data_IF_760999490657
#
_entry.id   IF_760999490657
#
_cell.length_a   1.000
_cell.length_b   1.000
_cell.length_c   1.000
_cell.angle_alpha   90.00
_cell.angle_beta   90.00
_cell.angle_gamma   90.00
#
_symmetry.space_group_name_H-M   'P 1'
#
loop_
_entity.id
_entity.type
_entity.pdbx_description
1 polymer ?
#
# COMPACT_ATOMS: atom_id res chain seq x y z
N UNK A 1 -10.09 -4.16 -2.03
CA UNK A 1 -9.86 -6.11 -2.65
C UNK A 1 -9.74 -6.59 -0.95
N UNK A 2 -9.36 -5.87 -0.24
CA UNK A 2 -9.92 -6.71 1.08
C UNK A 2 -8.46 -7.31 1.28
N UNK A 3 -7.07 -6.89 1.39
CA UNK A 3 -6.15 -7.43 1.89
C UNK A 3 -5.61 -7.37 3.10
N UNK A 4 -6.04 -6.20 3.89
CA UNK A 4 -5.78 -6.40 5.57
C UNK A 4 -6.72 -7.50 5.92
N UNK A 5 -7.86 -7.34 5.91
CA UNK A 5 -9.22 -8.65 5.94
C UNK A 5 -8.16 -10.33 5.70
N UNK A 6 -7.78 -10.25 4.84
CA UNK A 6 -6.63 -11.72 4.72
C UNK A 6 -5.49 -11.65 5.16
N UNK A 7 -5.00 -10.31 5.31
CA UNK A 7 -3.53 -10.93 5.94
C UNK A 7 -3.93 -10.90 7.44
N UNK A 8 -5.12 -10.73 8.40
CA UNK A 8 -5.87 -10.92 9.61
C UNK A 8 -6.07 -12.27 9.92
N UNK A 9 -6.64 -12.76 8.45
CA UNK A 9 -6.79 -14.27 8.58
C UNK A 9 -5.55 -15.46 9.00
N UNK A 10 -5.18 -14.63 7.59
CA UNK A 10 -3.29 -15.70 7.22
C UNK A 10 -3.06 -15.97 8.47
N UNK A 11 -2.65 -14.43 9.73
CA UNK A 11 -2.18 -14.72 10.93
C UNK A 11 -2.98 -15.37 11.52
N UNK A 12 -4.18 -15.32 12.13
CA UNK A 12 -5.08 -16.41 12.54
C UNK A 12 -4.34 -17.93 12.18
N UNK A 13 -4.55 -18.17 11.08
CA UNK A 13 -4.33 -19.14 10.67
C UNK A 13 -3.38 -20.15 10.98
N UNK A 14 -1.98 -19.40 10.76
CA UNK A 14 -0.62 -19.96 10.84
C UNK A 14 0.05 -19.60 12.44
N UNK A 15 -0.77 -18.64 13.50
CA UNK A 15 -0.54 -18.65 14.64
C UNK A 15 -1.45 -19.84 15.07
N UNK A 16 -2.43 -19.96 15.02
CA UNK A 16 -3.33 -21.44 15.72
C UNK A 16 -3.33 -22.59 15.23
N UNK A 17 -2.95 -22.67 14.29
CA UNK A 17 -2.94 -24.41 13.65
C UNK A 17 -1.47 -24.61 13.40
N UNK A 18 -0.51 -23.52 12.82
CA UNK A 18 0.61 -24.11 12.50
C UNK A 18 1.67 -24.01 13.56
N UNK A 19 1.33 -22.76 14.80
CA UNK A 19 1.52 -22.49 16.04
C UNK A 19 3.12 -22.06 15.59
N UNK A 20 2.92 -20.66 14.50
CA UNK A 20 4.11 -19.74 13.67
C UNK A 20 3.78 -18.41 14.67
N UNK A 21 5.09 -18.17 15.23
CA UNK A 21 5.37 -16.64 15.56
C UNK A 21 5.22 -15.57 14.31
N UNK A 22 3.54 -15.24 14.14
CA UNK A 22 3.63 -13.84 12.68
C UNK A 22 3.67 -12.75 13.51
N UNK A 23 4.35 -11.63 12.47
CA UNK A 23 4.01 -10.15 12.13
C UNK A 23 3.21 -9.86 11.21
N UNK A 24 2.58 -9.27 11.26
CA UNK A 24 1.70 -8.17 10.29
C UNK A 24 1.77 -6.73 10.16
N UNK A 25 1.87 -6.75 9.27
CA UNK A 25 2.55 -4.68 9.29
C UNK A 25 1.68 -4.45 7.72
N UNK A 26 0.99 -3.32 7.62
CA UNK A 26 1.02 -2.58 6.30
C UNK A 26 2.10 -1.39 6.35
N UNK A 27 1.78 -1.44 4.87
CA UNK A 27 3.33 -0.66 4.01
C UNK A 27 2.57 0.91 4.67
N UNK A 28 1.29 1.45 4.59
CA UNK A 28 0.63 2.43 5.12
C UNK A 28 1.59 2.67 6.44
N UNK A 29 1.73 1.91 7.66
CA UNK A 29 2.32 2.19 8.68
C UNK A 29 3.19 2.71 8.64
N UNK A 30 4.24 2.81 7.35
CA UNK A 30 5.26 3.78 7.09
C UNK A 30 5.17 5.12 6.23
N UNK A 31 3.66 5.64 6.34
CA UNK A 31 4.03 6.70 5.57
C UNK A 31 4.76 7.89 6.14
N UNK A 32 5.42 9.45 5.44
CA UNK A 32 5.94 9.83 5.75
C UNK A 32 5.12 10.90 6.99
N UNK A 33 5.29 11.38 7.50
CA UNK A 33 4.73 12.41 8.38
C UNK A 33 4.02 13.85 7.08
N UNK A 34 2.76 14.12 7.95
CA UNK A 34 2.45 14.96 7.01
C UNK A 34 2.99 16.35 7.16
N UNK A 35 4.01 16.93 7.96
CA UNK A 35 4.97 17.78 7.72
C UNK A 35 5.88 17.78 6.43
N UNK A 36 6.37 16.27 6.43
CA UNK A 36 7.54 15.42 5.29
C UNK A 36 6.74 15.32 4.00
N UNK A 37 5.02 14.92 4.19
CA UNK A 37 4.54 15.47 2.79
C UNK A 37 4.36 16.70 2.31
N UNK A 38 4.13 17.52 3.41
CA UNK A 38 3.95 19.03 3.37
C UNK A 38 5.42 19.50 2.18
N UNK A 39 6.26 19.41 2.75
CA UNK A 39 7.64 19.63 2.35
C UNK A 39 7.28 19.15 0.97
N UNK A 40 7.37 17.70 0.37
CA UNK A 40 7.74 17.47 -0.55
C UNK A 40 6.38 18.24 -1.50
N UNK A 41 4.85 18.55 -1.10
CA UNK A 41 4.44 19.06 -2.34
C UNK A 41 4.90 20.35 -2.44
N UNK A 42 5.73 21.07 -1.97
CA UNK A 42 6.34 22.35 -2.44
C UNK A 42 7.69 22.15 -3.00
N UNK A 43 8.52 21.36 -2.64
CA UNK A 43 9.73 21.08 -3.14
C UNK A 43 9.81 20.08 -4.36
N UNK A 44 8.83 19.57 -4.56
CA UNK A 44 8.51 18.29 -5.95
C UNK A 44 7.62 18.41 -6.75
N UNK A 45 6.32 18.42 -6.21
CA UNK A 45 4.55 18.37 -6.70
C UNK A 45 3.95 18.71 -5.68
N UNK A 46 2.18 19.31 -5.80
CA UNK A 46 1.49 19.63 -4.83
C UNK A 46 0.71 18.16 -4.88
N UNK A 47 0.94 17.24 -5.51
CA UNK A 47 -0.26 16.42 -5.61
C UNK A 47 0.44 15.13 -4.38
N UNK A 48 2.14 15.50 -3.93
CA UNK A 48 2.59 14.75 -2.80
C UNK A 48 2.04 15.13 -1.25
N UNK A 49 0.58 15.94 -1.35
CA UNK A 49 0.03 15.99 -0.33
C UNK A 49 -0.73 15.07 0.69
N UNK A 50 -0.79 14.62 -0.70
CA UNK A 50 -1.61 13.29 -0.65
C UNK A 50 -0.89 11.65 -0.40
N UNK A 51 -1.17 11.47 0.81
CA UNK A 51 0.06 10.03 0.87
C UNK A 51 -1.11 8.86 -0.10
N UNK A 52 -0.38 7.66 -0.20
CA UNK A 52 -0.34 6.83 -0.99
C UNK A 52 0.81 6.19 -1.97
N UNK A 53 0.91 7.35 -2.94
CA UNK A 53 1.28 6.71 -4.29
C UNK A 53 3.27 6.75 -3.51
N UNK A 54 4.15 5.38 -4.14
CA UNK A 54 5.70 5.51 -4.03
C UNK A 54 5.97 6.58 -3.71
N UNK A 55 6.77 7.04 -3.05
CA UNK A 55 7.55 8.25 -2.48
C UNK A 55 7.30 8.49 -1.55
N UNK A 56 6.17 8.24 -0.78
CA UNK A 56 5.06 8.71 0.04
C UNK A 56 5.62 8.00 1.55
N UNK A 57 6.07 6.97 1.49
CA UNK A 57 6.69 6.08 2.43
C UNK A 57 8.12 6.41 2.96
N UNK A 58 8.18 6.24 4.25
CA UNK A 58 9.41 6.29 4.68
C UNK A 58 10.45 4.66 4.49
N UNK A 59 11.07 4.71 3.63
CA UNK A 59 11.72 3.93 3.32
C UNK A 59 12.97 3.52 4.10
N UNK A 60 13.35 4.32 4.71
CA UNK A 60 14.45 4.35 5.74
C UNK A 60 13.79 3.53 6.77
N UNK A 61 12.62 3.63 7.31
CA UNK A 61 12.29 2.99 8.80
C UNK A 61 11.55 1.66 8.30
N UNK A 62 11.34 1.19 7.02
CA UNK A 62 10.66 -0.19 6.57
C UNK A 62 11.79 -0.77 6.14
N UNK A 63 13.23 0.08 5.63
CA UNK A 63 14.41 -1.13 5.51
C UNK A 63 14.73 -1.22 7.15
N UNK A 64 14.84 -0.62 7.70
CA UNK A 64 15.44 -0.49 9.36
C UNK A 64 14.48 -1.86 10.12
N UNK A 65 13.32 -1.64 9.55
CA UNK A 65 12.66 -3.35 10.26
C UNK A 65 12.92 -4.09 9.58
N UNK A 66 13.40 -4.54 8.15
CA UNK A 66 13.84 -5.95 7.86
C UNK A 66 15.18 -6.04 7.92
N UNK A 67 15.88 -5.02 8.26
CA UNK A 67 16.99 -5.71 8.93
C UNK A 67 17.42 -5.52 10.27
N UNK A 68 16.24 -5.36 11.20
CA UNK A 68 16.18 -6.12 12.57
C UNK A 68 15.62 -7.65 12.60
N UNK A 69 14.55 -8.00 11.76
CA UNK A 69 14.16 -8.84 11.77
C UNK A 69 14.83 -10.11 11.19
N UNK A 70 16.09 -9.56 9.99
CA UNK A 70 16.79 -10.60 9.47
C UNK A 70 18.35 -10.32 10.52
N UNK A 71 18.46 -9.39 11.33
CA UNK A 71 19.59 -9.87 12.03
C UNK A 71 19.89 -11.26 12.67
N UNK A 72 21.02 -11.62 13.14
CA UNK A 72 21.47 -12.98 14.11
C UNK A 72 21.11 -12.84 15.33
N UNK A 73 21.00 -11.72 15.74
CA UNK A 73 20.74 -11.70 17.24
C UNK A 73 19.62 -10.50 17.20
N UNK A 74 18.31 -10.90 17.38
CA UNK A 74 17.05 -10.23 17.74
C UNK A 74 17.22 -9.20 18.67
N UNK A 75 17.03 -7.59 18.24
CA UNK A 75 16.95 -6.61 19.39
C UNK A 75 15.55 -6.41 19.39
N UNK A 76 14.84 -6.05 20.50
CA UNK A 76 13.09 -5.85 20.20
C UNK A 76 13.74 -4.33 19.67
N UNK A 77 12.56 -4.41 19.15
CA UNK A 77 12.47 -3.34 18.17
C UNK A 77 11.18 -2.38 17.96
N UNK A 78 11.15 -0.81 17.17
CA UNK A 78 9.61 -0.53 17.54
C UNK A 78 9.33 -0.26 16.26
N UNK A 79 7.97 -0.28 15.65
CA UNK A 79 7.45 -0.01 14.12
C UNK A 79 6.51 0.45 14.29
N UNK A 80 6.46 2.02 13.11
CA UNK A 80 5.92 2.78 12.79
C UNK A 80 4.55 2.81 13.45
N UNK A 81 3.35 3.66 13.74
CA UNK A 81 2.31 3.24 13.44
C UNK A 81 1.44 4.76 12.55
N UNK A 82 0.44 4.48 11.82
CA UNK A 82 -0.08 5.17 10.80
C UNK A 82 -1.27 5.94 11.18
N UNK A 83 -1.99 6.85 11.51
CA UNK A 83 -3.62 6.89 12.10
C UNK A 83 -3.86 7.83 10.50
N UNK A 84 -5.01 7.01 10.18
CA UNK A 84 -5.86 7.63 9.23
C UNK A 84 -6.50 8.64 9.23
N UNK A 85 -6.47 9.08 10.85
CA UNK A 85 -7.95 9.75 11.04
C UNK A 85 -7.30 11.46 11.36
N UNK A 86 -5.97 10.97 11.51
CA UNK A 86 -5.24 12.68 11.81
C UNK A 86 -4.24 13.09 10.67
N UNK A 87 -4.29 11.88 9.90
CA UNK A 87 -3.27 11.60 8.24
C UNK A 87 -2.27 12.16 8.81
N UNK A 88 -1.83 11.23 10.12
CA UNK A 88 -0.21 11.20 10.02
C UNK A 88 0.44 10.32 10.85
N UNK A 89 1.48 10.05 11.09
CA UNK A 89 1.81 9.14 11.70
C UNK A 89 2.10 9.34 13.36
N UNK A 90 1.76 8.35 14.15
CA UNK A 90 1.67 8.59 15.90
C UNK A 90 3.19 8.73 16.56
N UNK A 91 3.36 9.10 17.47
CA UNK A 91 4.58 9.63 18.47
C UNK A 91 5.23 8.24 18.64
N UNK A 92 6.58 7.99 18.53
CA UNK A 92 7.21 6.90 18.91
C UNK A 92 6.77 6.05 19.96
N UNK A 93 6.04 7.23 21.15
CA UNK A 93 5.75 5.85 22.58
C UNK A 93 4.41 5.08 21.78
N UNK A 94 3.60 5.70 20.82
CA UNK A 94 2.47 4.58 20.55
C UNK A 94 3.15 3.80 19.53
N UNK A 95 4.16 3.49 19.20
CA UNK A 95 4.77 2.86 17.83
C UNK A 95 4.64 1.19 18.05
N UNK A 96 4.50 0.52 17.20
CA UNK A 96 4.10 -1.34 17.72
C UNK A 96 5.43 -1.73 18.37
N UNK A 97 5.05 -2.51 19.28
CA UNK A 97 6.19 -3.13 20.16
C UNK A 97 5.91 -4.30 19.41
N UNK A 98 7.70 -4.68 18.80
CA UNK A 98 8.40 -5.81 18.64
C UNK A 98 8.74 -6.83 19.73
N UNK A 99 8.17 -7.57 20.47
CA UNK A 99 9.53 -8.17 21.55
C UNK A 99 9.80 -9.47 21.26
N UNK A 100 9.58 -10.20 19.82
CA UNK A 100 10.14 -11.14 19.41
C UNK A 100 10.39 -11.36 18.02
N UNK A 101 11.36 -12.45 17.81
CA UNK A 101 11.90 -12.29 16.35
C UNK A 101 10.29 -13.49 15.46
N UNK A 102 9.93 -12.86 14.65
CA UNK A 102 8.52 -13.72 13.96
C UNK A 102 9.34 -14.12 12.90
N UNK A 103 8.97 -15.70 13.02
CA UNK A 103 9.27 -16.46 11.76
C UNK A 103 8.79 -16.02 10.65
N UNK A 104 7.29 -15.40 10.82
CA UNK A 104 7.07 -15.16 9.15
C UNK A 104 6.54 -13.60 9.34
N UNK A 105 7.07 -12.46 8.02
CA UNK A 105 6.51 -11.53 8.21
C UNK A 105 5.54 -11.12 7.03
N UNK A 106 4.06 -10.77 7.01
CA UNK A 106 3.26 -10.38 6.04
C UNK A 106 3.24 -8.94 6.29
N UNK A 107 3.99 -8.65 4.80
CA UNK A 107 3.76 -7.13 4.29
C UNK A 107 2.14 -6.73 3.84
N UNK A 108 1.40 -6.21 4.13
CA UNK A 108 0.57 -5.96 3.53
C UNK A 108 0.71 -4.38 2.84
N UNK A 109 -0.22 -4.23 1.84
CA UNK A 109 0.20 -2.92 0.94
C UNK A 109 -0.10 -3.11 -0.07
N UNK A 110 -0.95 -1.84 -1.18
CA UNK A 110 -2.13 -1.69 -1.96
C UNK A 110 -0.68 -1.41 -3.32
N UNK A 111 0.31 -0.92 -2.94
CA UNK A 111 1.85 -1.73 -3.82
C UNK A 111 3.13 -2.22 -3.77
N UNK A 112 2.57 -2.90 -2.92
CA UNK A 112 3.40 -4.07 -2.28
C UNK A 112 3.95 -4.67 -3.68
N UNK A 113 5.11 -5.01 -4.14
CA UNK A 113 5.46 -4.94 -5.80
C UNK A 113 5.17 -4.60 -7.21
N UNK A 114 4.93 -3.93 -6.93
CA UNK A 114 4.50 -2.59 -8.12
C UNK A 114 6.32 -2.42 -8.39
N UNK A 115 6.21 -2.20 -9.65
CA UNK A 115 7.09 -2.14 -10.68
C UNK A 115 7.37 -0.96 -11.87
N UNK A 116 8.27 -0.20 -11.93
CA UNK A 116 8.39 1.01 -12.57
C UNK A 116 7.70 0.88 -13.75
N UNK A 117 7.05 1.71 -14.49
CA UNK A 117 6.71 1.68 -16.05
C UNK A 117 7.58 2.12 -17.69
N UNK A 118 7.54 1.55 -18.13
CA UNK A 118 8.75 2.66 -19.38
C UNK A 118 8.19 4.04 -19.23
N UNK A 119 9.44 4.66 -20.09
CA UNK A 119 9.33 6.51 -19.73
C UNK A 119 8.89 6.55 -21.12
N UNK A 120 8.00 5.52 -21.95
CA UNK A 120 6.99 5.68 -22.99
C UNK A 120 5.36 5.44 -22.55
N UNK A 121 4.80 4.72 -21.60
CA UNK A 121 3.72 4.58 -20.62
C UNK A 121 3.78 5.58 -20.02
N UNK A 122 4.87 6.43 -19.29
CA UNK A 122 4.46 7.63 -18.51
C UNK A 122 4.46 8.74 -19.15
N UNK A 123 4.37 8.94 -20.35
CA UNK A 123 4.51 10.29 -20.65
C UNK A 123 2.47 10.18 -21.22
N UNK A 124 1.75 9.52 -22.00
CA UNK A 124 0.81 9.60 -22.18
C UNK A 124 -0.42 9.94 -20.60
N UNK A 125 -0.95 10.74 -20.01
CA UNK A 125 -1.71 10.68 -19.17
C UNK A 125 -2.59 9.60 -19.04
N UNK A 126 -3.10 8.95 -18.13
CA UNK A 126 -4.21 8.11 -18.14
C UNK A 126 -5.58 8.38 -17.26
N UNK A 127 -5.46 9.64 -16.90
CA UNK A 127 -6.82 10.14 -16.09
C UNK A 127 -6.80 11.49 -16.34
N UNK A 128 -7.67 12.37 -15.51
CA UNK A 128 -8.05 13.25 -15.87
C UNK A 128 -6.69 14.61 -14.47
N UNK A 129 -6.90 13.80 -13.48
CA UNK A 129 -5.41 14.34 -12.84
C UNK A 129 -4.12 14.22 -13.23
N UNK A 130 -4.12 13.38 -13.86
CA UNK A 130 -2.39 13.25 -14.41
C UNK A 130 -2.45 14.61 -15.96
N UNK A 131 -3.58 14.40 -16.35
CA UNK A 131 -3.69 15.45 -17.22
C UNK A 131 -4.09 16.41 -17.49
N UNK A 132 -4.36 17.22 -16.13
CA UNK A 132 -4.68 18.76 -15.90
C UNK A 132 -3.79 19.07 -14.67
N UNK A 133 -3.27 18.22 -14.27
CA UNK A 133 -2.28 18.69 -12.67
C UNK A 133 -0.88 18.02 -12.59
N UNK A 134 -0.43 17.07 -13.81
CA UNK A 134 0.38 16.70 -13.53
C UNK A 134 1.49 16.70 -15.32
N UNK A 135 0.94 18.10 -15.57
CA UNK A 135 0.97 18.12 -17.20
C UNK A 135 3.01 17.63 -17.44
N UNK A 136 3.51 18.43 -16.71
CA UNK A 136 5.12 18.29 -16.69
C UNK A 136 5.98 16.65 -16.41
N UNK A 137 4.71 15.87 -15.91
CA UNK A 137 5.37 14.59 -15.80
C UNK A 137 5.59 14.50 -14.59
N UNK A 138 6.07 15.81 -13.59
CA UNK A 138 7.23 15.50 -12.38
C UNK A 138 6.29 14.33 -11.78
N UNK A 139 5.22 14.59 -11.25
CA UNK A 139 4.49 13.48 -10.05
C UNK A 139 4.83 12.09 -10.64
N UNK A 140 4.21 11.75 -11.63
CA UNK A 140 4.46 10.37 -12.05
C UNK A 140 6.10 10.04 -12.73
N UNK A 141 6.86 10.87 -13.02
CA UNK A 141 8.32 10.33 -13.41
C UNK A 141 9.35 10.16 -11.71
N UNK A 142 8.69 11.10 -10.59
CA UNK A 142 9.00 11.21 -9.53
C UNK A 142 8.41 9.48 -8.85
N UNK A 143 7.41 9.50 -8.86
CA UNK A 143 6.72 8.12 -8.44
C UNK A 143 7.70 6.89 -9.12
N UNK A 144 7.98 6.92 -10.25
CA UNK A 144 8.40 5.82 -11.90
C UNK A 144 10.15 5.90 -11.06
N UNK A 145 10.43 6.89 -10.37
CA UNK A 145 12.25 6.77 -10.10
C UNK A 145 12.19 6.00 -8.72
N UNK A 146 10.92 6.24 -7.46
CA UNK A 146 11.17 5.96 -6.23
C UNK A 146 10.79 4.40 -6.64
N UNK A 147 9.96 3.95 -7.72
CA UNK A 147 9.75 2.50 -8.04
C UNK A 147 10.61 1.63 -8.36
N UNK A 148 11.88 2.67 -9.42
CA UNK A 148 12.78 1.81 -10.37
C UNK A 148 13.77 1.76 -8.88
N UNK A 149 14.39 2.90 -8.05
CA UNK A 149 15.37 2.50 -7.44
C UNK A 149 15.09 1.97 -6.10
N UNK A 150 14.18 2.52 -4.66
CA UNK A 150 14.29 2.72 -3.24
C UNK A 150 13.40 1.66 -3.60
N UNK A 151 11.83 1.28 -3.80
CA UNK A 151 11.06 0.02 -3.57
C UNK A 151 11.64 -0.89 -4.04
N UNK A 152 12.03 -1.05 -5.73
CA UNK A 152 13.21 -2.11 -6.22
C UNK A 152 14.03 -2.80 -5.12
N UNK A 153 14.67 -2.12 -4.60
CA UNK A 153 15.31 -2.72 -3.47
C UNK A 153 14.49 -3.77 -1.93
N UNK A 154 13.31 -2.56 -2.08
CA UNK A 154 12.42 -3.04 -0.34
C UNK A 154 11.73 -4.64 -1.33
N UNK A 155 11.13 -4.55 -2.38
CA UNK A 155 10.58 -5.36 -2.77
C UNK A 155 11.40 -6.64 -3.13
N UNK A 156 12.88 -6.69 -3.49
CA UNK A 156 13.53 -7.77 -3.19
C UNK A 156 13.81 -8.77 -2.35
N UNK A 157 13.45 -7.98 -0.96
CA UNK A 157 13.64 -8.67 -0.07
C UNK A 157 12.44 -9.99 0.44
N UNK A 158 11.42 -9.47 -0.27
CA UNK A 158 10.10 -10.45 0.02
C UNK A 158 10.53 -11.57 -0.73
N UNK A 159 9.98 -12.54 -0.30
CA UNK A 159 10.31 -14.33 -0.50
C UNK A 159 9.27 -14.97 -1.51
N UNK A 160 7.91 -14.06 -0.78
CA UNK A 160 6.77 -15.10 -1.66
C UNK A 160 5.82 -13.30 -1.66
N UNK A 161 5.06 -13.77 -2.76
CA UNK A 161 3.77 -12.85 -3.52
C UNK A 161 2.44 -13.47 -3.44
N UNK A 162 1.47 -12.93 -2.45
CA UNK A 162 0.42 -13.05 -2.66
C UNK A 162 -0.45 -11.84 -3.12
N UNK A 163 -1.12 -11.59 -4.54
CA UNK A 163 -1.76 -11.18 -5.19
C UNK A 163 -3.24 -11.20 -5.37
N UNK A 164 -4.20 -9.94 -4.65
CA UNK A 164 -5.30 -10.06 -4.80
C UNK A 164 -6.14 -9.07 -6.08
N UNK A 165 -6.18 -10.10 -6.94
CA UNK A 165 -5.97 -9.25 -8.19
C UNK A 165 -7.97 -9.09 -8.45
N UNK A 166 -7.86 -7.78 -8.78
CA UNK A 166 -9.45 -7.42 -9.09
C UNK A 166 -9.69 -7.36 -10.46
N UNK A 167 -10.86 -7.32 -10.62
CA UNK A 167 -11.79 -7.77 -12.23
C UNK A 167 -11.31 -6.92 -12.94
N UNK A 168 -11.47 -5.25 -12.45
CA UNK A 168 -11.02 -4.31 -13.27
C UNK A 168 -11.12 -2.55 -12.17
N UNK A 169 -10.27 -1.72 -12.99
CA UNK A 169 -10.46 -0.28 -12.07
C UNK A 169 -11.55 -0.03 -11.47
N UNK A 170 -12.44 0.30 -12.09
CA UNK A 170 -13.81 0.66 -11.95
C UNK A 170 -13.98 0.09 -10.52
N UNK A 171 -14.08 -1.31 -10.05
CA UNK A 171 -14.56 -1.98 -8.91
C UNK A 171 -13.63 -1.19 -7.61
N UNK A 172 -12.33 -0.46 -7.82
CA UNK A 172 -11.87 -0.03 -6.54
C UNK A 172 -12.78 1.52 -6.57
N UNK A 173 -13.45 2.27 -7.09
CA UNK A 173 -14.58 3.17 -7.34
C UNK A 173 -15.41 2.47 -6.38
N UNK A 174 -16.17 1.74 -6.99
CA UNK A 174 -17.21 1.00 -5.73
C UNK A 174 -17.29 0.86 -4.53
N UNK A 175 -15.72 -0.29 -4.30
CA UNK A 175 -15.58 -0.81 -3.07
C UNK A 175 -14.98 0.48 -1.93
N UNK A 176 -14.32 1.47 -2.66
CA UNK A 176 -14.03 2.71 -2.23
C UNK A 176 -15.38 3.30 -1.52
N UNK A 177 -16.68 3.27 -2.44
CA UNK A 177 -17.61 4.44 -2.24
C UNK A 177 -18.28 3.41 -0.89
N UNK A 178 -18.82 1.88 -0.92
CA UNK A 178 -19.14 0.65 0.04
C UNK A 178 -18.00 1.16 1.24
N UNK A 179 -17.08 1.50 1.27
CA UNK A 179 -16.12 1.60 2.80
C UNK A 179 -16.50 3.04 3.05
N UNK A 180 -16.35 3.82 2.31
CA UNK A 180 -16.79 5.28 2.77
C UNK A 180 -18.58 5.15 3.40
N UNK A 181 -19.57 5.03 3.03
CA UNK A 181 -20.62 4.43 3.17
C UNK A 181 -20.71 3.86 4.23
N UNK A 182 -20.38 3.03 4.69
CA UNK A 182 -20.03 1.96 5.75
C UNK A 182 -19.71 3.03 6.77
N UNK A 183 -18.66 3.89 6.69
CA UNK A 183 -18.21 4.59 7.47
C UNK A 183 -18.85 5.41 8.25
N UNK A 184 -19.85 6.23 7.14
CA UNK A 184 -21.12 7.04 7.29
C UNK A 184 -22.09 6.98 8.80
N UNK A 185 -22.12 5.20 8.49
CA UNK A 185 -23.44 4.37 9.16
C UNK A 185 -22.81 3.96 10.37
N UNK A 186 -21.44 3.95 10.72
CA UNK A 186 -20.66 3.21 12.39
C UNK A 186 -20.38 4.98 12.97
N UNK A 187 -20.06 6.25 12.48
CA UNK A 187 -19.73 7.08 12.57
C UNK A 187 -21.21 8.14 13.66
N UNK A 188 -20.90 7.89 14.83
CA UNK A 188 -21.76 8.92 15.82
C UNK A 188 -21.27 10.39 16.13
N UNK A 189 -19.60 10.31 15.37
CA UNK A 189 -18.77 11.81 15.60
C UNK A 189 -18.21 12.06 14.39
N UNK A 190 -18.11 13.36 13.54
CA UNK A 190 -17.46 13.79 12.50
C UNK A 190 -16.22 13.35 11.78
N UNK A 191 -16.27 11.79 11.60
CA UNK A 191 -14.84 11.40 10.77
C UNK A 191 -14.76 12.28 9.58
N UNK A 192 -13.64 12.67 9.01
CA UNK A 192 -14.28 13.58 7.17
C UNK A 192 -14.56 12.16 6.35
N UNK A 193 -15.83 12.10 6.19
CA UNK A 193 -16.35 11.08 4.94
C UNK A 193 -15.67 11.78 3.97
N UNK A 194 -15.30 11.16 3.21
CA UNK A 194 -15.56 11.80 1.65
C UNK A 194 -16.63 11.62 0.23
N UNK A 195 -17.16 13.04 -0.22
CA UNK A 195 -17.76 12.93 -0.68
C UNK A 195 -17.63 11.97 -2.21
N UNK A 196 -18.53 11.48 -2.98
CA UNK A 196 -18.65 10.87 -3.80
C UNK A 196 -17.41 11.82 -5.23
N UNK A 197 -17.13 13.14 -5.37
CA UNK A 197 -16.49 13.67 -6.40
C UNK A 197 -15.27 13.22 -5.68
N UNK A 198 -15.13 13.42 -4.64
CA UNK A 198 -13.36 13.47 -3.62
C UNK A 198 -13.00 12.26 -3.98
N UNK A 199 -13.86 11.04 -3.81
CA UNK A 199 -13.45 9.69 -4.29
C UNK A 199 -13.71 9.28 -5.94
N UNK A 200 -14.21 9.83 -6.51
CA UNK A 200 -13.42 9.81 -7.62
C UNK A 200 -12.24 10.17 -7.74
N UNK A 201 -11.88 11.74 -7.78
CA UNK A 201 -10.79 12.32 -7.74
C UNK A 201 -9.22 11.25 -6.99
N UNK A 202 -10.32 10.71 -5.58
CA UNK A 202 -8.90 10.55 -4.95
C UNK A 202 -7.95 8.82 -5.70
N UNK A 203 -9.23 8.45 -6.31
CA UNK A 203 -8.73 6.79 -6.71
C UNK A 203 -7.82 7.12 -8.11
N UNK A 204 -7.93 8.26 -8.45
CA UNK A 204 -7.20 8.73 -9.90
C UNK A 204 -5.47 8.59 -9.37
N UNK A 205 -5.12 8.98 -7.87
CA UNK A 205 -3.72 8.78 -7.25
C UNK A 205 -2.94 7.68 -8.14
N UNK A 206 -4.58 6.59 -7.55
CA UNK A 206 -3.98 4.99 -7.37
C UNK A 206 -3.73 4.26 -8.76
N UNK A 207 -4.92 4.52 -9.92
CA UNK A 207 -5.10 3.74 -11.23
C UNK A 207 -4.07 3.65 -12.06
N UNK A 208 -2.78 4.22 -12.30
CA UNK A 208 -1.73 4.05 -12.96
C UNK A 208 -0.82 2.61 -12.71
N UNK A 209 -0.81 2.98 -11.08
CA UNK A 209 0.16 1.61 -10.49
C UNK A 209 -0.95 0.56 -10.53
N UNK A 210 -2.31 0.34 -10.27
CA UNK A 210 -2.77 -0.55 -10.05
C UNK A 210 -2.98 -1.11 -11.28
N UNK A 211 -3.43 -0.63 -12.57
CA UNK A 211 -3.53 -1.66 -13.70
C UNK A 211 -2.23 -1.73 -13.92
N UNK A 212 -0.73 -1.39 -14.02
CA UNK A 212 0.12 -1.95 -14.01
C UNK A 212 0.95 -3.18 -13.41
N UNK A 213 0.33 -3.31 -12.13
CA UNK A 213 0.50 -4.44 -10.94
C UNK A 213 -0.44 -5.51 -12.02
N UNK A 214 -1.63 -5.03 -11.97
CA UNK A 214 -2.44 -6.09 -12.68
C UNK A 214 -1.87 -6.92 -13.75
N UNK A 215 -1.20 -6.39 -14.98
CA UNK A 215 -0.20 -6.80 -15.34
C UNK A 215 1.02 -7.52 -15.03
N UNK A 216 1.87 -7.06 -14.43
CA UNK A 216 2.77 -7.60 -13.92
C UNK A 216 2.91 -8.54 -12.45
N UNK A 217 2.20 -8.74 -11.76
CA UNK A 217 1.94 -9.24 -10.63
C UNK A 217 0.39 -10.67 -11.04
N UNK A 218 -0.04 -10.49 -11.97
CA UNK A 218 -0.73 -11.47 -12.48
C UNK A 218 0.46 -12.56 -13.34
N UNK A 219 1.47 -12.28 -13.48
CA UNK A 219 1.97 -13.03 -14.34
C UNK A 219 3.81 -13.30 -13.95
N UNK A 220 3.94 -12.94 -12.45
CA UNK A 220 5.03 -12.87 -11.41
C UNK A 220 4.87 -13.25 -10.01
N UNK A 221 3.25 -12.70 -9.47
CA UNK A 221 3.07 -13.43 -7.82
C UNK A 221 2.95 -14.76 -7.63
N UNK A 222 3.71 -15.18 -6.76
CA UNK A 222 3.79 -17.07 -6.55
C UNK A 222 2.19 -17.22 -6.25
N UNK A 223 0.85 -16.72 -5.88
CA UNK A 223 -0.04 -16.80 -5.70
C UNK A 223 -0.95 -15.64 -5.81
N UNK A 224 -2.02 -15.84 -6.92
CA UNK A 224 -3.06 -14.62 -7.39
C UNK A 224 -4.12 -15.25 -7.28
N UNK A 225 -4.80 -14.18 -6.14
CA UNK A 225 -6.37 -15.01 -6.00
C UNK A 225 -7.37 -13.63 -6.92
N UNK A 226 -8.34 -14.05 -7.03
CA UNK A 226 -8.75 -13.79 -8.54
C UNK A 226 -10.05 -13.03 -7.88
N UNK A 227 -10.75 -11.80 -7.62
CA UNK A 227 -11.38 -11.07 -7.43
C UNK A 227 -12.36 -11.30 -8.17
N UNK A 228 -14.10 -11.26 -7.83
CA UNK A 228 -15.53 -11.04 -8.44
C UNK A 228 -15.40 -10.05 -8.28
N UNK A 229 -16.73 -9.06 -8.75
CA UNK A 229 -17.66 -8.39 -8.60
C UNK A 229 -18.14 -7.58 -6.98
N UNK A 230 -18.41 -8.98 -6.52
CA UNK A 230 -18.83 -9.16 -5.07
C UNK A 230 -17.95 -8.82 -4.02
N UNK A 231 -16.43 -8.82 -4.05
CA UNK A 231 -15.32 -8.89 -3.24
C UNK A 231 -15.30 -10.59 -2.73
N UNK A 232 -15.60 -11.51 -3.70
CA UNK A 232 -15.24 -13.17 -3.52
C UNK A 232 -14.38 -13.61 -4.46
N UNK A 233 -13.88 -14.53 -3.80
CA UNK A 233 -12.23 -15.37 -4.54
C UNK A 233 -12.66 -16.40 -4.95
N UNK A 234 -13.07 -15.91 -6.71
CA UNK A 234 -13.76 -16.70 -7.68
C UNK A 234 -12.25 -18.07 -7.97
N UNK A 235 -11.15 -17.70 -8.26
CA UNK A 235 -10.32 -18.99 -7.90
C UNK A 235 -9.02 -18.17 -7.69
N UNK A 236 -8.20 -19.30 -7.11
CA UNK A 236 -6.64 -18.99 -7.01
C UNK A 236 -5.68 -19.88 -7.84
N UNK A 237 -5.49 -19.02 -8.21
CA UNK A 237 -3.82 -19.70 -9.05
C UNK A 237 -3.00 -19.95 -7.92
N UNK A 238 -1.88 -20.69 -8.28
CA UNK A 238 -0.44 -20.97 -7.81
C UNK A 238 0.48 -21.37 -8.75
N UNK A 239 1.46 -20.67 -8.65
CA UNK A 239 2.66 -20.63 -9.73
C UNK A 239 3.92 -21.80 -8.92
N UNK A 240 4.46 -22.40 -9.89
CA UNK A 240 4.80 -23.26 -9.22
C UNK A 240 6.67 -22.65 -9.45
#
# INVERSE_FOLDING_TARGET
SGKTTVAKILKIILKKFFKRKIHVSSIDDFYKTLKDRNKMSYTTHPLFKTRGVPGTHDINLVKKFFYFIKKKKFEKTKLPKFDKSIDDRLKKKYWYNIKERPEIVILEGWCVGAKPQSNSLIKKPINILEKYEDKNLIWRKHINERLKREYKKLFEMIDCYIFMKIPNFHMVFKWRLLQENKLRKKSRFKKKIMPYNKIKRFIMFYQRITLQMIKDLSKSASIVMLLNKNHEIKKVLFKS
#
